data_IF_939697969274
#
_entry.id   IF_939697969274
#
_cell.length_a   1.000
_cell.length_b   1.000
_cell.length_c   1.000
_cell.angle_alpha   90.00
_cell.angle_beta   90.00
_cell.angle_gamma   90.00
#
_symmetry.space_group_name_H-M   'P 1'
#
loop_
_entity.id
_entity.type
_entity.pdbx_description
1 polymer ?
#
# COMPACT_ATOMS: atom_id res chain seq x y z
N UNK A 1 1.50 51.13 28.03
CA UNK A 1 0.50 50.43 28.47
C UNK A 1 -0.01 49.49 27.27
N UNK A 2 0.72 49.46 25.72
CA UNK A 2 0.29 48.60 24.51
C UNK A 2 1.02 47.02 24.79
N UNK A 3 1.84 46.90 25.16
CA UNK A 3 2.63 46.18 25.51
C UNK A 3 2.32 44.55 26.30
N UNK A 4 1.37 44.99 27.27
CA UNK A 4 0.87 44.37 28.60
C UNK A 4 -0.33 43.53 28.19
N UNK A 5 -1.05 44.43 26.88
CA UNK A 5 -2.05 44.20 26.77
C UNK A 5 -1.98 42.92 25.28
N UNK A 6 -0.97 43.11 24.71
CA UNK A 6 -0.55 42.23 23.57
C UNK A 6 0.49 40.98 24.25
N UNK A 7 0.64 41.46 24.96
CA UNK A 7 1.42 39.49 25.59
C UNK A 7 -0.02 38.77 26.25
N UNK A 8 -0.22 39.59 26.90
CA UNK A 8 -1.80 38.90 27.79
C UNK A 8 -2.74 38.16 26.19
N UNK A 9 -3.02 38.92 25.37
CA UNK A 9 -3.60 38.34 24.17
C UNK A 9 -2.56 37.02 23.61
N UNK A 10 -1.70 36.78 23.36
CA UNK A 10 -0.62 35.98 22.99
C UNK A 10 -0.36 34.66 23.96
N UNK A 11 -0.68 35.07 25.31
CA UNK A 11 -0.61 34.00 26.36
C UNK A 11 -1.98 33.42 26.14
N UNK A 12 -3.04 33.96 25.96
CA UNK A 12 -4.18 33.59 25.78
C UNK A 12 -4.45 32.77 24.42
N UNK A 13 -4.06 33.65 23.62
CA UNK A 13 -3.85 32.56 22.38
C UNK A 13 -3.06 31.21 22.35
N UNK A 14 -1.89 31.35 23.00
CA UNK A 14 -1.26 29.95 23.03
C UNK A 14 -1.83 28.63 23.86
N UNK A 15 -2.68 29.64 24.99
CA UNK A 15 -3.04 28.44 25.88
C UNK A 15 -4.75 27.65 25.16
N UNK A 16 -5.02 28.48 24.14
CA UNK A 16 -6.01 28.11 23.51
C UNK A 16 -5.73 27.10 22.36
N UNK A 17 -4.20 26.91 21.60
CA UNK A 17 -4.23 26.50 20.86
C UNK A 17 -3.55 25.27 21.78
N UNK A 18 -2.65 24.93 22.66
CA UNK A 18 -2.46 24.24 23.64
C UNK A 18 -3.35 23.20 24.00
N UNK A 19 -4.92 23.97 24.44
CA UNK A 19 -6.13 22.90 24.59
C UNK A 19 -6.51 22.72 24.03
N UNK A 20 -6.20 23.08 22.49
CA UNK A 20 -6.99 22.13 21.27
C UNK A 20 -5.56 21.01 20.68
N UNK A 21 -4.66 21.34 20.93
CA UNK A 21 -3.74 20.36 20.56
C UNK A 21 -3.51 19.48 21.35
N UNK A 22 -3.73 19.28 22.72
CA UNK A 22 -4.08 18.54 23.97
C UNK A 22 -5.32 17.66 23.35
N UNK A 23 -6.65 18.17 23.09
CA UNK A 23 -7.16 17.57 22.91
C UNK A 23 -7.42 16.46 21.52
N UNK A 24 -6.62 17.33 20.27
CA UNK A 24 -6.62 16.23 19.39
C UNK A 24 -5.89 14.95 19.66
N UNK A 25 -4.57 15.00 20.39
CA UNK A 25 -3.77 14.17 20.81
C UNK A 25 -4.42 13.12 21.39
N UNK A 26 -5.13 13.54 22.08
CA UNK A 26 -6.45 12.40 23.24
C UNK A 26 -7.29 11.33 21.99
N UNK A 27 -7.98 12.50 20.92
CA UNK A 27 -8.45 12.05 20.47
C UNK A 27 -7.99 10.61 19.46
N UNK A 28 -6.86 11.28 18.46
CA UNK A 28 -5.53 10.86 17.93
C UNK A 28 -5.06 8.93 18.63
N UNK A 29 -5.01 9.27 19.89
CA UNK A 29 -4.22 8.41 20.55
C UNK A 29 -5.45 7.26 21.08
N UNK A 30 -6.64 7.75 20.72
CA UNK A 30 -7.59 6.74 21.34
C UNK A 30 -8.34 5.97 19.87
N UNK A 31 -7.91 6.61 18.23
CA UNK A 31 -7.63 6.18 17.35
C UNK A 31 -7.12 5.29 17.03
N UNK A 32 -5.75 5.45 17.03
CA UNK A 32 -4.68 4.44 16.83
C UNK A 32 -4.54 3.10 17.90
N UNK A 33 -4.86 3.14 18.66
CA UNK A 33 -5.31 2.07 19.55
C UNK A 33 -5.97 1.18 18.41
N UNK A 34 -7.23 1.59 18.70
CA UNK A 34 -8.41 0.68 17.54
C UNK A 34 -7.72 0.54 16.43
N UNK A 35 -6.82 1.43 15.68
CA UNK A 35 -6.71 0.30 14.16
C UNK A 35 -5.45 -0.06 14.11
N UNK A 36 -4.52 -0.16 15.31
CA UNK A 36 -3.14 -0.83 15.99
C UNK A 36 -3.70 -2.21 16.34
N UNK A 37 -5.00 -2.70 16.96
CA UNK A 37 -5.42 -4.15 17.21
C UNK A 37 -5.96 -4.25 15.36
N UNK A 38 -6.29 -3.60 14.50
CA UNK A 38 -6.90 -4.35 13.47
C UNK A 38 -5.62 -4.56 12.63
N UNK A 39 -4.67 -3.54 12.44
CA UNK A 39 -3.31 -3.80 11.66
C UNK A 39 -2.73 -5.41 12.07
N UNK A 40 -2.74 -5.21 13.18
CA UNK A 40 -1.67 -6.46 13.69
C UNK A 40 -2.47 -7.30 13.36
N UNK A 41 -4.17 -7.81 13.04
CA UNK A 41 -4.42 -8.94 12.88
C UNK A 41 -4.50 -8.87 11.21
N UNK A 42 -4.32 -8.00 10.77
CA UNK A 42 -4.08 -8.08 9.07
C UNK A 42 -2.65 -8.51 8.78
N UNK A 43 -1.42 -8.26 9.74
CA UNK A 43 -0.43 -8.25 9.50
C UNK A 43 -0.33 -10.05 9.33
N UNK A 44 -0.75 -10.78 10.37
CA UNK A 44 -1.07 -12.12 10.08
C UNK A 44 -1.87 -12.60 8.70
N UNK A 45 -2.70 -12.41 8.69
CA UNK A 45 -3.99 -12.58 7.66
C UNK A 45 -2.96 -12.27 6.24
N UNK A 46 -1.65 -11.27 5.62
CA UNK A 46 -1.50 -10.84 4.89
C UNK A 46 0.09 -11.65 4.70
N UNK A 47 0.40 -12.22 5.68
CA UNK A 47 1.76 -12.62 5.81
C UNK A 47 1.07 -14.62 5.37
N UNK A 48 0.05 -14.87 5.86
CA UNK A 48 -0.64 -15.96 5.49
C UNK A 48 -0.24 -15.89 3.88
N UNK A 49 -1.31 -14.74 3.88
CA UNK A 49 -1.54 -15.09 2.26
C UNK A 49 -0.09 -14.85 1.04
N UNK A 50 0.81 -14.39 1.54
CA UNK A 50 2.13 -14.26 0.80
C UNK A 50 2.66 -15.41 0.83
N UNK A 51 2.47 -16.41 2.34
CA UNK A 51 3.41 -17.68 2.18
C UNK A 51 2.90 -18.69 1.37
N UNK A 52 1.34 -18.81 0.95
CA UNK A 52 0.66 -19.64 0.34
C UNK A 52 1.18 -19.00 -1.53
N UNK A 53 1.03 -17.96 -1.94
CA UNK A 53 1.37 -17.36 -2.77
C UNK A 53 2.60 -17.72 -3.24
N UNK A 54 3.70 -17.80 -2.33
CA UNK A 54 4.94 -18.07 -2.32
C UNK A 54 4.59 -20.35 -3.04
N UNK A 55 3.92 -20.72 -2.00
CA UNK A 55 3.81 -22.17 -1.90
C UNK A 55 3.25 -22.94 -3.41
N UNK A 56 2.59 -21.67 -3.71
CA UNK A 56 1.96 -21.62 -5.45
C UNK A 56 2.89 -21.42 -6.19
N UNK A 57 3.76 -20.29 -6.46
CA UNK A 57 4.97 -19.96 -7.23
C UNK A 57 5.84 -21.19 -7.09
N UNK A 58 5.62 -22.17 -5.97
CA UNK A 58 7.01 -23.05 -5.83
C UNK A 58 6.74 -24.39 -6.82
N UNK A 59 5.14 -24.50 -6.08
CA UNK A 59 4.85 -26.36 -6.67
C UNK A 59 3.63 -26.26 -7.96
N UNK A 60 3.38 -24.93 -8.65
CA UNK A 60 2.39 -24.84 -9.44
C UNK A 60 3.11 -24.87 -10.66
N UNK A 61 2.35 -25.76 -11.89
CA UNK A 61 3.01 -26.14 -12.87
C UNK A 61 2.81 -24.90 -14.04
N UNK A 62 3.57 -23.78 -14.54
CA UNK A 62 2.78 -22.89 -15.17
C UNK A 62 2.08 -22.57 -16.51
N UNK A 63 2.24 -24.23 -17.24
CA UNK A 63 1.50 -24.42 -18.25
C UNK A 63 0.04 -24.61 -18.34
N UNK A 64 -0.15 -25.00 -17.01
CA UNK A 64 -1.59 -25.18 -16.17
C UNK A 64 -2.54 -23.67 -16.14
N UNK A 65 -1.62 -22.68 -15.98
CA UNK A 65 -1.70 -20.91 -15.47
C UNK A 65 -2.49 -20.45 -16.38
N UNK A 66 -4.03 -19.51 -16.67
CA UNK A 66 -4.01 -18.94 -17.94
C UNK A 66 -2.65 -17.57 -17.62
N UNK A 67 -2.68 -17.00 -19.00
CA UNK A 67 -2.05 -15.85 -19.04
C UNK A 67 -2.15 -14.90 -18.50
N UNK A 68 -2.93 -14.38 -17.32
CA UNK A 68 -3.62 -13.42 -16.13
C UNK A 68 -2.88 -14.09 -14.99
N UNK A 69 -3.06 -15.17 -14.94
CA UNK A 69 -2.17 -16.11 -13.29
C UNK A 69 -1.11 -15.77 -13.91
N UNK A 70 -0.05 -16.03 -14.90
CA UNK A 70 1.14 -16.31 -14.90
C UNK A 70 1.70 -14.72 -14.72
N UNK A 71 1.08 -13.93 -15.01
CA UNK A 71 1.61 -12.63 -14.26
C UNK A 71 1.82 -12.59 -13.31
N UNK A 72 1.24 -13.32 -12.36
CA UNK A 72 1.48 -13.09 -10.84
C UNK A 72 2.96 -13.99 -10.48
N UNK A 73 3.68 -14.75 -11.52
CA UNK A 73 4.34 -15.58 -10.79
C UNK A 73 5.40 -15.27 -11.50
N UNK A 74 5.44 -15.04 -12.72
CA UNK A 74 6.60 -14.73 -13.63
C UNK A 74 7.50 -13.39 -13.75
N UNK A 75 8.75 -13.92 -13.68
CA UNK A 75 9.30 -12.45 -13.47
C UNK A 75 9.90 -11.41 -14.41
N UNK A 76 9.69 -11.72 -16.16
CA UNK A 76 9.99 -11.56 -17.06
C UNK A 76 9.16 -10.28 -17.78
N UNK A 77 9.42 -9.35 -17.61
CA UNK A 77 8.49 -8.12 -17.34
C UNK A 77 8.50 -7.61 -19.59
N UNK A 78 7.36 -7.96 -19.38
CA UNK A 78 7.50 -8.21 -21.22
C UNK A 78 7.44 -6.77 -21.98
N UNK A 79 8.12 -5.91 -20.87
CA UNK A 79 8.02 -4.63 -21.78
C UNK A 79 6.75 -3.23 -21.78
N UNK A 80 5.56 -4.00 -20.76
CA UNK A 80 4.43 -3.20 -20.73
C UNK A 80 4.78 -2.48 -19.81
N UNK A 81 3.59 -1.20 -19.47
CA UNK A 81 3.82 -0.53 -18.24
C UNK A 81 4.24 -1.19 -16.55
N UNK A 82 4.43 -1.09 -15.86
CA UNK A 82 4.90 -0.86 -14.94
C UNK A 82 3.88 0.06 -13.96
N UNK A 83 2.61 -0.70 -12.83
CA UNK A 83 1.75 -0.30 -12.29
C UNK A 83 2.57 0.03 -10.66
N UNK A 84 2.12 1.65 -10.40
CA UNK A 84 2.72 1.65 -9.13
C UNK A 84 1.46 2.45 -8.35
N UNK A 85 1.11 1.77 -6.88
CA UNK A 85 -0.22 2.62 -6.72
C UNK A 85 0.55 3.20 -5.11
N UNK A 86 0.37 4.10 -5.02
CA UNK A 86 0.98 5.28 -4.13
C UNK A 86 -0.01 5.68 -3.01
N UNK A 87 -0.30 5.18 -1.68
CA UNK A 87 -1.17 5.53 -0.83
C UNK A 87 -0.54 6.44 -0.22
N UNK A 88 -1.51 7.60 0.24
CA UNK A 88 -1.04 9.08 1.25
C UNK A 88 -1.98 9.51 1.70
N UNK A 89 -1.73 10.26 2.62
CA UNK A 89 -3.17 10.85 3.12
C UNK A 89 -4.05 11.39 2.49
N UNK A 90 -5.33 11.99 3.03
CA UNK A 90 -6.28 13.05 2.80
C UNK A 90 -5.65 14.42 3.26
N UNK A 91 -5.18 14.60 3.89
CA UNK A 91 -4.76 15.73 4.83
C UNK A 91 -3.07 15.66 5.36
N UNK A 92 -3.35 17.39 5.66
CA UNK A 92 -1.62 17.56 5.90
C UNK A 92 -1.68 17.64 6.90
N UNK A 93 -0.24 18.14 7.84
CA UNK A 93 0.38 17.99 8.78
C UNK A 93 0.36 16.78 10.06
N UNK A 94 0.99 16.12 8.80
CA UNK A 94 1.52 14.87 8.95
C UNK A 94 3.09 14.72 9.07
N UNK A 95 3.44 15.39 9.19
CA UNK A 95 5.40 15.46 9.06
C UNK A 95 5.88 15.26 7.48
N UNK A 96 6.31 14.25 7.95
CA UNK A 96 7.16 13.73 6.78
C UNK A 96 6.73 12.64 5.88
N UNK A 97 5.43 12.06 6.37
CA UNK A 97 4.46 10.94 5.73
C UNK A 97 3.90 10.97 4.33
N UNK A 98 3.90 12.18 4.03
CA UNK A 98 3.49 12.37 2.41
C UNK A 98 4.48 12.21 1.96
N UNK A 99 5.97 13.28 2.26
CA UNK A 99 7.05 13.40 1.46
C UNK A 99 8.17 12.11 0.90
N UNK A 100 8.05 11.48 2.04
CA UNK A 100 8.78 10.18 1.89
C UNK A 100 8.21 9.58 0.84
N UNK A 101 7.03 8.79 0.99
CA UNK A 101 6.22 8.13 -0.16
C UNK A 101 6.34 8.82 -1.31
N UNK A 102 6.27 9.95 -1.86
CA UNK A 102 5.96 10.55 -2.99
C UNK A 102 7.64 10.98 -3.25
N UNK A 103 8.52 11.40 -2.23
CA UNK A 103 10.44 11.45 -2.95
C UNK A 103 10.35 9.69 -3.39
N UNK A 104 9.85 8.98 -3.47
CA UNK A 104 10.48 7.61 -3.25
C UNK A 104 9.56 6.97 -4.70
N UNK A 105 8.47 7.28 -5.24
CA UNK A 105 7.81 7.19 -6.15
C UNK A 105 8.23 8.28 -7.30
N UNK A 106 8.37 9.24 -7.22
CA UNK A 106 9.51 9.91 -8.41
C UNK A 106 10.66 9.47 -8.39
N UNK A 107 11.76 9.18 -7.82
CA UNK A 107 13.00 8.39 -7.84
C UNK A 107 12.18 7.43 -8.94
N UNK A 108 11.66 5.99 -8.34
CA UNK A 108 11.34 4.94 -9.00
C UNK A 108 10.74 5.19 -10.11
N UNK A 109 9.86 6.11 -10.61
CA UNK A 109 9.77 6.63 -12.26
C UNK A 109 10.60 6.92 -12.57
N UNK A 110 11.54 7.85 -12.29
CA UNK A 110 12.52 7.96 -13.49
C UNK A 110 13.77 6.80 -13.42
N UNK A 111 13.83 5.77 -12.05
CA UNK A 111 14.56 4.70 -12.33
C UNK A 111 13.71 3.71 -13.61
N UNK A 112 12.35 3.48 -13.65
CA UNK A 112 11.71 2.86 -14.67
C UNK A 112 11.79 3.15 -16.46
N UNK A 113 12.00 4.37 -16.20
CA UNK A 113 11.93 5.84 -17.50
C UNK A 113 13.74 5.27 -18.20
N UNK A 114 14.69 5.18 -17.52
CA UNK A 114 16.27 5.13 -17.47
C UNK A 114 16.20 3.67 -18.02
N UNK A 115 15.20 2.41 -17.29
CA UNK A 115 15.24 1.30 -18.22
C UNK A 115 14.15 1.03 -19.04
N UNK A 116 13.79 1.88 -19.95
CA UNK A 116 12.33 2.05 -21.07
C UNK A 116 11.60 1.09 -20.64
N UNK A 117 11.14 1.17 -18.89
CA UNK A 117 9.98 0.90 -18.88
C UNK A 117 9.04 1.96 -18.94
N UNK A 118 7.53 1.74 -19.14
CA UNK A 118 6.38 2.69 -19.38
C UNK A 118 6.31 2.52 -17.53
N UNK A 119 5.36 3.86 -17.06
CA UNK A 119 5.02 3.54 -15.70
C UNK A 119 3.74 3.90 -15.76
N UNK A 120 2.44 3.85 -15.26
CA UNK A 120 1.00 3.75 -14.70
C UNK A 120 0.85 4.30 -13.46
N UNK A 121 0.29 5.10 -12.38
CA UNK A 121 -0.27 5.76 -11.34
C UNK A 121 -1.62 5.21 -11.05
N UNK A 122 -1.96 4.62 -9.79
CA UNK A 122 -2.91 4.60 -9.34
C UNK A 122 -2.59 5.41 -7.69
N UNK A 123 -3.31 6.71 -7.79
CA UNK A 123 -3.02 7.58 -6.69
C UNK A 123 -4.33 7.48 -5.38
N UNK A 124 -4.08 6.94 -4.26
CA UNK A 124 -5.11 7.00 -3.60
C UNK A 124 -4.19 8.11 -2.14
N UNK A 125 -5.38 9.13 -1.90
CA UNK A 125 -5.09 10.52 -1.15
C UNK A 125 -5.02 11.59 -2.09
N UNK A 126 -5.56 12.55 -1.36
CA UNK A 126 -5.32 13.88 -2.30
C UNK A 126 -4.22 14.62 -2.10
N UNK A 127 -3.06 14.22 -0.95
CA UNK A 127 -1.60 14.91 -0.78
C UNK A 127 -0.60 14.55 -1.62
N UNK A 128 -0.59 13.09 -2.05
CA UNK A 128 -0.03 12.34 -3.43
C UNK A 128 -0.67 12.92 -4.88
N UNK A 129 -1.92 12.73 -4.91
CA UNK A 129 -2.42 13.59 -6.36
C UNK A 129 -1.43 14.94 -6.46
N UNK A 130 -2.01 15.68 -5.57
CA UNK A 130 -1.55 16.86 -5.73
C UNK A 130 -0.26 17.48 -5.77
N UNK A 131 0.56 16.25 -5.33
CA UNK A 131 2.07 16.30 -5.50
C UNK A 131 2.80 16.00 -6.83
N UNK A 132 2.21 14.90 -7.89
CA UNK A 132 1.99 13.98 -8.54
C UNK A 132 1.81 14.71 -9.72
N UNK A 133 0.30 15.21 -9.56
CA UNK A 133 -0.36 15.58 -11.39
C UNK A 133 0.18 16.50 -11.73
N UNK A 134 1.08 17.45 -11.38
CA UNK A 134 1.46 18.65 -11.75
C UNK A 134 2.91 18.71 -12.74
N UNK A 135 3.88 17.12 -12.66
CA UNK A 135 4.76 16.45 -13.10
C UNK A 135 4.56 15.55 -14.15
N UNK A 136 3.72 14.51 -13.71
CA UNK A 136 3.36 13.29 -13.91
C UNK A 136 1.71 13.31 -14.24
N UNK A 137 1.19 14.10 -14.75
CA UNK A 137 -0.31 13.69 -14.99
C UNK A 137 -0.53 13.08 -16.18
N UNK A 138 0.06 12.60 -16.96
CA UNK A 138 0.02 11.73 -18.18
C UNK A 138 0.53 9.86 -17.78
N UNK A 139 0.62 9.97 -16.44
CA UNK A 139 0.88 8.62 -16.29
C UNK A 139 -0.24 8.53 -15.23
N UNK A 140 -0.96 9.26 -14.48
CA UNK A 140 -2.11 8.68 -13.49
C UNK A 140 -3.55 8.25 -14.34
N UNK A 141 -3.19 6.98 -14.25
CA UNK A 141 -4.34 5.61 -14.85
C UNK A 141 -5.80 6.37 -14.17
N UNK A 142 -5.89 6.73 -12.32
CA UNK A 142 -6.79 6.70 -11.54
C UNK A 142 -6.47 7.40 -10.24
N UNK A 143 -7.32 8.26 -9.67
CA UNK A 143 -7.24 8.95 -8.54
C UNK A 143 -8.61 8.74 -7.56
N UNK A 144 -7.84 8.05 -6.43
CA UNK A 144 -9.18 7.40 -5.50
C UNK A 144 -9.13 8.83 -4.12
N UNK A 145 -10.45 9.36 -4.16
CA UNK A 145 -11.03 9.96 -2.83
C UNK A 145 -10.48 9.18 -1.90
N UNK A 146 -10.14 9.15 -0.43
CA UNK A 146 -9.82 7.97 1.13
C UNK A 146 -10.59 9.14 1.82
N UNK A 147 -12.04 8.41 2.22
CA UNK A 147 -13.08 9.28 3.14
C UNK A 147 -12.98 8.49 4.34
N UNK A 148 -13.14 8.94 5.56
CA UNK A 148 -12.39 8.69 6.92
C UNK A 148 -13.49 7.47 6.98
N UNK A 149 -14.29 7.08 6.50
CA UNK A 149 -15.24 6.03 7.25
C UNK A 149 -14.93 4.71 6.30
N UNK A 150 -14.41 4.75 5.18
CA UNK A 150 -14.90 3.85 3.91
C UNK A 150 -13.65 3.63 3.47
N UNK A 151 -12.57 3.05 3.69
CA UNK A 151 -11.39 2.62 2.90
C UNK A 151 -11.91 1.01 2.10
N UNK A 152 -12.66 0.60 2.45
CA UNK A 152 -13.23 -0.90 1.92
C UNK A 152 -13.46 -0.92 0.41
N UNK A 153 -14.29 0.37 0.44
CA UNK A 153 -15.07 0.45 -1.08
C UNK A 153 -13.52 0.61 -2.05
N UNK A 154 -12.76 1.66 -1.45
CA UNK A 154 -11.91 2.38 -2.63
C UNK A 154 -10.88 1.39 -2.52
N UNK A 155 -10.93 0.30 -1.60
CA UNK A 155 -9.48 -0.72 -1.61
C UNK A 155 -10.22 -1.58 -2.84
N UNK A 156 -11.18 -1.83 -2.44
CA UNK A 156 -12.30 -2.91 -3.68
C UNK A 156 -11.83 -2.38 -5.56
N UNK A 157 -12.33 -1.11 -5.33
CA UNK A 157 -12.47 -0.10 -6.10
C UNK A 157 -10.89 -0.27 -7.15
N UNK A 158 -9.80 -0.21 -6.34
CA UNK A 158 -8.52 -0.30 -6.54
C UNK A 158 -7.90 -1.72 -6.73
N UNK A 159 -8.56 -2.83 -6.27
CA UNK A 159 -8.32 -4.32 -6.78
C UNK A 159 -8.98 -4.76 -7.66
N UNK A 160 -9.99 -3.98 -8.05
CA UNK A 160 -10.49 -4.35 -9.62
C UNK A 160 -9.81 -3.33 -10.91
N UNK A 161 -9.30 -2.71 -10.02
CA UNK A 161 -8.62 -1.75 -11.64
C UNK A 161 -7.11 -2.71 -11.97
N UNK A 162 -6.68 -2.92 -10.89
CA UNK A 162 -5.59 -3.76 -11.34
C UNK A 162 -6.01 -5.13 -11.54
N UNK A 163 -6.80 -5.94 -11.54
CA UNK A 163 -7.18 -6.74 -11.73
C UNK A 163 -7.47 -6.93 -13.64
N UNK A 164 -8.33 -5.78 -13.56
CA UNK A 164 -8.69 -5.20 -14.98
C UNK A 164 -7.67 -4.94 -16.19
N UNK A 165 -6.82 -4.39 -15.44
CA UNK A 165 -5.69 -3.91 -16.48
C UNK A 165 -4.60 -5.20 -16.41
N UNK A 166 -4.69 -5.67 -15.93
CA UNK A 166 -3.81 -7.01 -15.69
C UNK A 166 -4.13 -7.92 -16.81
N UNK A 167 -5.63 -8.37 -16.54
CA UNK A 167 -6.66 -9.24 -17.04
C UNK A 167 -6.61 -8.70 -18.77
N UNK A 168 -6.33 -7.15 -19.37
CA UNK A 168 -6.49 -6.64 -20.55
C UNK A 168 -5.47 -6.40 -21.09
N UNK A 169 -4.27 -7.08 -20.21
CA UNK A 169 -2.88 -6.84 -20.78
C UNK A 169 -1.98 -5.38 -21.21
N UNK A 170 -2.99 -4.74 -19.82
CA UNK A 170 -2.35 -3.22 -20.23
C UNK A 170 -0.97 -3.15 -19.19
N UNK A 171 -0.67 -3.98 -18.16
CA UNK A 171 0.30 -3.79 -16.99
C UNK A 171 1.01 -5.17 -16.63
N UNK A 172 2.20 -5.30 -17.04
CA UNK A 172 2.96 -6.64 -16.12
C UNK A 172 3.43 -6.56 -15.14
N UNK A 173 3.44 -6.08 -14.68
CA UNK A 173 3.88 -5.65 -12.90
C UNK A 173 2.84 -4.66 -12.10
N UNK A 174 2.93 -4.98 -10.52
CA UNK A 174 2.45 -3.62 -10.04
C UNK A 174 3.50 -3.94 -8.82
N UNK A 175 3.89 -2.45 -7.97
CA UNK A 175 4.17 -2.33 -6.89
C UNK A 175 3.27 -1.52 -5.70
N UNK A 176 2.86 -1.46 -4.81
CA UNK A 176 2.53 -0.48 -3.38
C UNK A 176 3.31 0.46 -2.74
N UNK A 177 3.39 1.46 -2.68
CA UNK A 177 4.21 2.30 -1.87
C UNK A 177 2.96 3.11 -0.55
N UNK A 178 3.57 2.80 0.59
CA UNK A 178 2.59 3.22 1.68
C UNK A 178 3.80 3.88 2.83
N UNK A 179 3.17 3.58 3.58
CA UNK A 179 3.98 4.08 5.48
C UNK A 179 3.70 3.28 6.15
N UNK A 180 4.79 2.40 6.65
CA UNK A 180 4.43 1.23 7.91
C UNK A 180 4.37 1.35 9.00
N UNK A 181 3.63 1.36 9.81
CA UNK A 181 3.60 1.93 11.16
C UNK A 181 4.58 0.84 11.75
N UNK A 182 5.37 1.52 12.63
CA UNK A 182 6.59 0.59 13.70
C UNK A 182 6.25 1.27 14.77
N UNK A 183 6.58 2.00 14.92
CA UNK A 183 5.31 2.79 16.66
C UNK A 183 5.39 4.18 16.14
N UNK A 184 4.64 5.16 17.02
CA UNK A 184 4.05 6.22 17.42
C UNK A 184 5.04 7.26 17.08
N UNK A 185 6.26 7.39 16.70
CA UNK A 185 7.17 8.00 16.52
C UNK A 185 7.63 7.59 15.30
N UNK A 186 7.97 6.33 14.87
CA UNK A 186 8.29 5.65 13.69
C UNK A 186 7.53 5.28 12.25
N UNK A 187 7.99 5.73 11.16
CA UNK A 187 7.21 5.01 9.99
C UNK A 187 8.11 5.05 9.10
N UNK A 188 7.78 3.96 8.59
CA UNK A 188 8.68 3.45 7.54
C UNK A 188 8.12 3.38 6.32
N UNK A 189 8.54 4.37 4.98
CA UNK A 189 8.14 4.30 3.65
C UNK A 189 8.51 2.82 3.30
N UNK A 190 7.51 1.93 2.77
CA UNK A 190 7.34 0.46 2.35
C UNK A 190 7.05 0.97 1.09
N UNK A 191 7.66 0.03 0.11
CA UNK A 191 7.33 -0.77 -1.33
C UNK A 191 7.51 -2.14 -1.37
N UNK A 192 6.01 -2.57 -1.69
CA UNK A 192 5.82 -4.01 -2.19
C UNK A 192 5.75 -4.43 -3.13
N UNK A 193 5.83 -5.39 -3.93
CA UNK A 193 5.79 -5.86 -5.07
C UNK A 193 3.94 -6.45 -4.84
N UNK A 194 3.17 -6.53 -5.97
CA UNK A 194 2.50 -7.20 -5.98
C UNK A 194 2.31 -7.94 -6.73
N UNK A 195 2.59 -8.14 -7.94
CA UNK A 195 3.17 -9.00 -8.71
C UNK A 195 4.66 -8.47 -9.65
N UNK A 196 4.60 -9.24 -10.55
CA UNK A 196 5.01 -10.85 -9.92
C UNK A 196 5.18 -10.86 -8.36
N UNK A 197 5.02 -12.14 -7.77
CA UNK A 197 5.39 -12.34 -6.59
C UNK A 197 6.85 -12.46 -6.28
N UNK A 198 7.25 -11.73 -5.34
CA UNK A 198 8.89 -11.77 -4.89
C UNK A 198 9.03 -13.11 -4.20
N UNK A 199 9.68 -14.09 -4.63
CA UNK A 199 10.22 -15.41 -3.49
C UNK A 199 11.06 -14.84 -2.51
N UNK A 200 10.34 -14.76 -1.52
CA UNK A 200 10.85 -15.46 -0.31
C UNK A 200 12.33 -16.11 0.10
N UNK A 201 13.08 -15.29 0.28
CA UNK A 201 14.39 -16.55 0.92
C UNK A 201 13.52 -17.23 1.93
N UNK A 202 13.48 -18.26 1.75
CA UNK A 202 13.30 -19.74 2.53
C UNK A 202 14.10 -19.76 3.59
N UNK A 203 15.06 -19.32 3.33
CA UNK A 203 16.82 -19.56 4.51
C UNK A 203 15.91 -18.97 6.15
N UNK A 204 15.29 -17.98 6.04
CA UNK A 204 14.72 -17.13 7.56
C UNK A 204 13.67 -17.02 7.90
N UNK A 205 12.64 -18.48 7.10
CA UNK A 205 11.32 -18.52 7.78
C UNK A 205 11.66 -20.15 7.91
N UNK A 206 11.81 -21.32 7.74
CA UNK A 206 12.12 -22.44 8.56
C UNK A 206 11.52 -22.53 9.89
N UNK A 207 11.56 -21.86 10.82
CA UNK A 207 11.60 -21.50 12.08
C UNK A 207 9.92 -21.45 12.36
N UNK A 208 8.96 -20.85 11.28
CA UNK A 208 7.71 -20.63 12.24
C UNK A 208 7.10 -20.68 11.31
N UNK A 209 6.78 -21.58 10.31
CA UNK A 209 5.66 -22.02 9.55
C UNK A 209 5.73 -23.45 9.77
N UNK A 210 4.17 -23.58 10.93
CA UNK A 210 3.52 -24.42 11.00
C UNK A 210 2.91 -25.25 10.23
N UNK A 211 3.08 -25.03 8.72
CA UNK A 211 2.28 -25.53 7.52
C UNK A 211 2.87 -26.99 7.64
N UNK A 212 1.68 -27.83 7.72
CA UNK A 212 2.18 -29.30 7.40
C UNK A 212 3.01 -29.21 5.74
N UNK A 213 4.23 -30.10 5.62
CA UNK A 213 4.75 -30.67 4.54
C UNK A 213 3.92 -31.50 3.74
N UNK A 214 2.99 -30.84 3.22
CA UNK A 214 1.78 -31.05 2.58
C UNK A 214 1.69 -30.41 0.87
N UNK A 215 2.23 -31.22 0.33
CA UNK A 215 2.02 -30.70 -1.77
C UNK A 215 0.73 -30.80 -1.40
N UNK A 216 0.33 -29.77 -1.66
CA UNK A 216 -1.39 -29.13 -1.71
C UNK A 216 -1.35 -29.84 -3.59
N UNK A 217 -2.15 -30.69 -3.86
CA UNK A 217 -2.63 -31.24 -5.13
C UNK A 217 -3.40 -29.49 -5.49
N UNK A 218 -3.06 -29.16 -6.39
CA UNK A 218 -4.10 -27.60 -6.77
C UNK A 218 -4.91 -28.37 -8.06
N UNK A 219 -6.25 -29.08 -7.71
CA UNK A 219 -6.99 -29.36 -8.34
C UNK A 219 -7.86 -27.96 -8.57
N UNK A 220 -8.24 -27.83 -9.96
CA UNK A 220 -9.33 -26.78 -10.18
C UNK A 220 -9.03 -25.52 -10.76
N UNK A 221 -9.77 -24.94 -11.76
CA UNK A 221 -9.32 -24.03 -13.03
C UNK A 221 -9.48 -22.37 -12.10
N UNK A 222 -10.19 -22.41 -11.27
CA UNK A 222 -10.45 -21.27 -10.67
C UNK A 222 -10.03 -21.02 -9.50
N UNK A 223 -9.22 -21.92 -8.53
CA UNK A 223 -8.47 -22.21 -7.42
C UNK A 223 -7.39 -20.80 -7.22
N UNK A 224 -6.74 -21.20 -8.41
CA UNK A 224 -5.33 -19.73 -8.35
C UNK A 224 -6.44 -18.44 -8.38
N UNK A 225 -6.81 -18.02 -9.24
CA UNK A 225 -7.24 -16.63 -9.33
C UNK A 225 -8.50 -16.26 -8.43
N UNK A 226 -9.25 -17.41 -7.65
CA UNK A 226 -9.60 -16.98 -6.17
C UNK A 226 -8.42 -16.73 -5.31
N UNK A 227 -7.37 -17.37 -5.27
CA UNK A 227 -6.00 -16.68 -4.54
C UNK A 227 -5.69 -15.38 -4.62
N UNK A 228 -5.56 -15.39 -5.90
CA UNK A 228 -4.68 -13.73 -6.42
C UNK A 228 -6.15 -13.18 -6.37
N UNK A 229 -7.18 -13.27 -6.56
CA UNK A 229 -8.01 -11.90 -6.16
C UNK A 229 -8.08 -12.03 -4.12
N UNK A 230 -8.35 -12.46 -3.18
CA UNK A 230 -7.75 -12.36 -1.67
C UNK A 230 -6.87 -11.87 -1.67
N UNK A 231 -5.39 -12.59 -2.45
CA UNK A 231 -3.75 -11.64 -2.03
C UNK A 231 -4.03 -10.32 -2.43
N UNK A 232 -4.67 -9.59 -3.57
CA UNK A 232 -4.35 -8.32 -4.19
C UNK A 232 -5.42 -7.91 -2.92
N UNK A 233 -6.56 -8.00 -2.52
CA UNK A 233 -7.48 -7.28 -1.41
C UNK A 233 -6.68 -7.17 -0.41
N UNK A 234 -6.14 -8.47 0.07
CA UNK A 234 -5.47 -8.86 1.37
C UNK A 234 -4.53 -7.74 1.43
N UNK A 235 -3.94 -7.49 0.83
CA UNK A 235 -2.08 -6.27 0.31
C UNK A 235 -2.82 -5.31 0.53
N UNK A 236 -3.92 -4.65 -0.20
CA UNK A 236 -4.49 -3.49 -0.12
C UNK A 236 -5.18 -3.35 0.90
N UNK A 237 -5.59 -3.73 1.94
CA UNK A 237 -6.69 -3.19 3.14
C UNK A 237 -5.39 -3.56 4.08
N UNK A 238 -4.53 -4.37 4.08
CA UNK A 238 -3.04 -4.05 4.84
C UNK A 238 -2.43 -3.12 4.79
N UNK A 239 -2.25 -2.71 3.42
CA UNK A 239 -0.84 -0.94 3.36
C UNK A 239 -2.18 -0.12 3.76
N UNK A 240 -3.40 -0.15 3.48
CA UNK A 240 -4.46 1.10 4.07
C UNK A 240 -4.42 0.85 5.65
N UNK A 241 -4.69 -0.15 6.25
CA UNK A 241 -4.75 0.16 8.08
C UNK A 241 -2.90 0.37 8.33
N UNK A 242 -2.02 0.23 7.76
CA UNK A 242 -0.79 0.54 7.95
C UNK A 242 -0.41 2.10 8.23
N UNK A 243 -0.50 2.90 6.85
CA UNK A 243 -1.11 4.00 6.31
C UNK A 243 -2.01 5.13 7.53
N UNK A 244 -2.94 4.08 7.50
CA UNK A 244 -3.76 4.76 8.38
C UNK A 244 -3.35 4.83 10.38
N UNK A 245 -2.68 3.90 10.71
CA UNK A 245 -1.89 3.79 11.56
C UNK A 245 -0.56 4.71 11.82
N UNK A 246 0.01 5.12 10.73
CA UNK A 246 1.17 5.85 10.79
C UNK A 246 0.36 7.33 10.84
#
# INVERSE_FOLDING_TARGET
MSGLKHLRNRVKSIKSTQKITKAMQLVSAAKLRRIKDRAEALDDYSSILTNIMNDVKLNINFMNLSPFEQKFFNEDIKGKPHLCVVMTSERGLCGSFNSQIIKAVKRDIVKYQEQNVKVKLIIAGKKGYDAIKSQYSDLIEEYYHITKEHYLPVALEIKNKIISLTDQDKIDSCSMYYNEFKNALVQVMTKVSIFPVETLNISEQKENSKLPDSSFEYEGSNLVSSLIDLYVIGMIKHAFLQNKAS
#
